data_IF_995588834745
#
_entry.id   IF_995588834745
#
_cell.length_a   1.000
_cell.length_b   1.000
_cell.length_c   1.000
_cell.angle_alpha   90.00
_cell.angle_beta   90.00
_cell.angle_gamma   90.00
#
_symmetry.space_group_name_H-M   'P 1'
#
loop_
_entity.id
_entity.type
_entity.pdbx_description
1 polymer ?
#
# COMPACT_ATOMS: atom_id res chain seq x y z
N UNK A 1 25.43 34.54 54.92
CA UNK A 1 26.30 34.75 53.74
C UNK A 1 27.06 32.88 54.05
N UNK A 2 26.45 32.44 52.86
CA UNK A 2 26.93 31.23 52.34
C UNK A 2 26.14 30.80 50.97
N UNK A 3 27.08 30.80 49.47
CA UNK A 3 26.36 31.11 48.55
C UNK A 3 26.46 29.51 48.13
N UNK A 4 25.29 28.29 48.10
CA UNK A 4 25.54 27.18 47.22
C UNK A 4 26.07 27.18 45.96
N UNK A 5 26.79 26.20 45.15
CA UNK A 5 27.82 26.54 44.08
C UNK A 5 26.89 25.41 43.26
N UNK A 6 26.31 25.44 42.30
CA UNK A 6 25.84 24.11 41.72
C UNK A 6 26.73 23.61 40.68
N UNK A 7 26.78 22.35 40.73
CA UNK A 7 27.55 21.45 39.79
C UNK A 7 27.25 21.77 38.07
N UNK A 8 28.65 21.90 37.10
CA UNK A 8 28.43 21.66 36.19
C UNK A 8 27.75 20.41 35.10
N UNK A 9 27.37 20.37 34.18
CA UNK A 9 26.38 19.59 33.61
C UNK A 9 27.89 19.04 32.65
N UNK A 10 27.88 17.35 32.37
CA UNK A 10 29.01 16.82 31.59
C UNK A 10 29.22 16.73 30.28
N UNK A 11 29.91 17.02 29.89
CA UNK A 11 29.96 17.62 28.51
C UNK A 11 30.49 16.26 27.90
N UNK A 12 29.55 15.79 26.87
CA UNK A 12 30.10 14.85 25.60
C UNK A 12 31.08 14.72 24.55
N UNK A 13 32.17 13.97 24.43
CA UNK A 13 32.53 13.92 24.11
C UNK A 13 32.38 12.98 22.42
N UNK A 14 32.47 13.92 21.52
CA UNK A 14 31.88 13.27 20.29
C UNK A 14 33.70 13.02 19.59
N UNK A 15 33.93 12.11 19.55
CA UNK A 15 34.92 11.89 18.34
C UNK A 15 34.67 12.51 17.08
N UNK A 16 35.73 13.16 16.43
CA UNK A 16 35.33 12.97 15.11
C UNK A 16 36.82 12.34 14.17
N UNK A 17 36.02 11.25 13.29
CA UNK A 17 36.51 10.05 12.61
C UNK A 17 37.53 10.83 11.74
N UNK A 18 38.84 10.28 11.14
CA UNK A 18 39.71 11.16 10.97
C UNK A 18 40.28 10.07 9.71
N UNK A 19 40.20 10.64 8.92
CA UNK A 19 40.28 9.96 7.07
C UNK A 19 41.49 9.21 7.10
N UNK A 20 41.45 8.32 6.22
CA UNK A 20 42.14 7.36 5.40
C UNK A 20 42.94 6.09 6.13
N UNK A 21 42.37 5.21 5.22
CA UNK A 21 43.31 4.40 4.41
C UNK A 21 42.28 2.94 3.96
N UNK A 22 42.78 3.46 2.56
CA UNK A 22 42.85 1.87 1.58
C UNK A 22 41.87 1.03 1.21
N UNK A 23 41.03 1.36 0.22
CA UNK A 23 39.92 0.67 -0.68
C UNK A 23 40.37 -0.69 -0.62
N UNK A 24 38.94 -1.57 -0.10
CA UNK A 24 38.79 -2.70 -1.42
C UNK A 24 37.04 -2.52 -1.29
N UNK A 25 37.25 -1.94 -2.63
CA UNK A 25 35.90 -1.83 -3.10
C UNK A 25 35.12 -2.56 -3.55
N UNK A 26 34.47 -3.70 -2.46
CA UNK A 26 32.75 -3.74 -2.40
C UNK A 26 31.80 -3.06 -1.69
N UNK A 27 31.78 -1.75 -3.20
CA UNK A 27 30.78 -0.89 -3.25
C UNK A 27 29.42 -1.43 -2.57
N UNK A 28 29.21 -1.56 -1.38
CA UNK A 28 27.25 -1.61 -0.95
C UNK A 28 26.34 -1.21 -2.14
N UNK A 29 26.08 -2.44 -3.19
CA UNK A 29 25.15 -1.81 -3.92
C UNK A 29 24.38 -1.13 -3.03
N UNK A 30 23.41 -0.46 -3.85
CA UNK A 30 22.37 0.74 -3.24
C UNK A 30 21.06 -0.39 -2.96
N UNK A 31 20.21 0.09 -2.12
CA UNK A 31 19.07 -0.25 -2.00
C UNK A 31 18.68 -0.68 -2.92
N UNK A 32 17.41 -2.17 -3.51
CA UNK A 32 16.87 -1.85 -4.82
C UNK A 32 17.60 -1.89 -5.85
N UNK A 33 19.10 -1.80 -6.11
CA UNK A 33 19.84 -2.12 -7.56
C UNK A 33 20.33 -3.19 -7.63
N UNK A 34 19.40 -4.00 -9.13
CA UNK A 34 19.78 -5.34 -9.60
C UNK A 34 21.06 -5.08 -11.28
N UNK A 35 22.17 -6.33 -10.36
CA UNK A 35 22.71 -6.44 -11.51
C UNK A 35 22.89 -6.90 -12.78
N UNK A 36 22.25 -6.56 -13.97
CA UNK A 36 21.72 -7.50 -15.34
C UNK A 36 22.71 -7.52 -16.11
N UNK A 37 22.66 -8.26 -17.13
CA UNK A 37 23.89 -8.31 -18.31
C UNK A 37 24.19 -7.41 -19.36
N UNK A 38 23.45 -6.30 -19.10
CA UNK A 38 22.74 -4.82 -19.54
C UNK A 38 23.29 -3.88 -19.09
N UNK A 39 23.72 -4.27 -17.79
CA UNK A 39 24.54 -3.16 -16.73
C UNK A 39 23.34 -2.67 -15.71
N UNK A 40 23.40 -1.69 -14.84
CA UNK A 40 22.60 -1.73 -13.48
C UNK A 40 21.62 -1.53 -13.60
N UNK A 41 20.48 -1.65 -13.12
CA UNK A 41 18.97 -1.23 -12.61
C UNK A 41 18.40 -1.29 -11.55
N UNK A 42 18.00 0.08 -11.09
CA UNK A 42 17.41 0.05 -10.10
C UNK A 42 15.92 0.20 -10.00
N UNK A 43 15.47 -1.03 -9.32
CA UNK A 43 14.03 -0.94 -10.01
C UNK A 43 13.52 0.01 -8.77
N UNK A 44 14.02 0.26 -7.87
CA UNK A 44 13.34 1.11 -6.36
C UNK A 44 12.98 2.36 -6.94
N UNK A 45 14.20 3.26 -7.72
CA UNK A 45 14.05 4.18 -8.26
C UNK A 45 13.26 4.46 -9.52
N UNK A 46 12.95 3.46 -10.04
CA UNK A 46 11.48 3.28 -11.17
C UNK A 46 10.33 3.26 -10.21
N UNK A 47 10.26 2.31 -9.43
CA UNK A 47 9.29 2.42 -8.74
C UNK A 47 8.85 3.53 -8.15
N UNK A 48 9.50 4.08 -7.56
CA UNK A 48 9.29 5.43 -6.52
C UNK A 48 8.80 6.20 -7.69
N UNK A 49 9.51 6.48 -9.00
CA UNK A 49 8.78 7.53 -9.79
C UNK A 49 7.35 7.23 -10.85
N UNK A 50 7.26 5.69 -10.66
CA UNK A 50 5.53 5.65 -10.99
C UNK A 50 4.83 6.43 -10.12
N UNK A 51 4.98 6.15 -8.81
CA UNK A 51 4.06 6.08 -7.89
C UNK A 51 4.18 8.31 -7.95
N UNK A 52 5.18 9.01 -7.77
CA UNK A 52 5.22 10.01 -8.33
C UNK A 52 4.46 10.78 -9.22
N UNK A 53 4.73 10.27 -10.45
CA UNK A 53 3.88 10.35 -11.66
C UNK A 53 2.15 10.26 -11.81
N UNK A 54 2.15 8.89 -10.72
CA UNK A 54 1.03 8.82 -11.14
C UNK A 54 -0.12 8.49 -9.76
N UNK A 55 -0.65 9.50 -8.99
CA UNK A 55 -1.18 9.13 -8.05
C UNK A 55 -2.24 7.96 -8.22
N UNK A 56 -3.30 7.73 -9.17
CA UNK A 56 -4.18 7.11 -8.88
C UNK A 56 -3.42 5.53 -9.21
N UNK A 57 -2.23 5.43 -9.25
CA UNK A 57 -1.68 3.71 -8.91
C UNK A 57 -1.31 3.69 -7.85
N UNK A 58 -1.57 1.71 -7.95
CA UNK A 58 -1.15 1.33 -6.92
C UNK A 58 -0.09 1.01 -6.42
N UNK A 59 0.28 0.64 -5.21
CA UNK A 59 1.37 0.35 -4.98
C UNK A 59 1.60 -1.04 -5.72
N UNK A 60 1.16 -2.20 -5.81
CA UNK A 60 0.80 -3.50 -6.27
C UNK A 60 1.25 -3.01 -7.75
N UNK A 61 0.30 -2.36 -8.54
CA UNK A 61 0.06 -2.01 -9.69
C UNK A 61 1.79 -1.71 -10.60
N UNK A 62 1.98 -0.51 -9.42
CA UNK A 62 3.71 -0.06 -9.57
C UNK A 62 4.49 -1.30 -9.56
N UNK A 63 4.55 -1.79 -8.75
CA UNK A 63 5.17 -2.91 -8.40
C UNK A 63 5.29 -3.49 -9.96
N UNK A 64 4.38 -4.17 -10.30
CA UNK A 64 4.12 -5.09 -11.84
C UNK A 64 4.46 -4.41 -12.45
N UNK A 65 4.41 -2.71 -12.85
CA UNK A 65 5.05 -2.12 -13.93
C UNK A 65 6.76 -2.00 -13.40
N UNK A 66 7.09 -1.94 -12.77
CA UNK A 66 8.47 -1.70 -12.29
C UNK A 66 9.42 -3.09 -12.90
N UNK A 67 8.47 -4.20 -12.76
CA UNK A 67 8.54 -5.21 -13.19
C UNK A 67 8.80 -5.77 -14.30
N UNK A 68 7.77 -5.00 -14.72
CA UNK A 68 7.43 -5.25 -16.40
C UNK A 68 8.83 -4.68 -17.71
N UNK A 69 9.60 -3.67 -16.70
CA UNK A 69 10.36 -2.83 -17.04
C UNK A 69 11.57 -3.67 -17.35
N UNK A 70 12.00 -3.95 -15.77
CA UNK A 70 12.75 -5.18 -15.25
C UNK A 70 12.95 -6.29 -16.76
N UNK A 71 11.96 -7.51 -16.76
CA UNK A 71 11.73 -8.05 -17.98
C UNK A 71 12.28 -7.92 -19.04
N UNK A 72 12.43 -6.43 -19.61
CA UNK A 72 12.54 -5.70 -20.84
C UNK A 72 13.85 -5.69 -20.96
N UNK A 73 14.80 -5.52 -19.83
CA UNK A 73 15.94 -5.59 -19.88
C UNK A 73 16.66 -7.13 -19.71
N UNK A 74 16.33 -7.83 -19.20
CA UNK A 74 17.03 -8.93 -18.98
C UNK A 74 16.96 -9.65 -20.40
N UNK A 75 18.70 -10.20 -21.01
CA UNK A 75 18.45 -11.00 -21.34
C UNK A 75 19.41 -12.24 -20.82
N UNK A 76 18.63 -13.30 -20.90
CA UNK A 76 18.55 -14.66 -20.68
C UNK A 76 18.18 -15.35 -21.70
N UNK A 77 19.07 -16.83 -21.48
CA UNK A 77 19.11 -17.87 -22.29
C UNK A 77 18.37 -18.92 -22.24
N UNK A 78 18.02 -19.15 -20.75
CA UNK A 78 17.30 -20.45 -19.86
C UNK A 78 16.37 -19.86 -19.23
N UNK A 79 14.92 -20.42 -19.27
CA UNK A 79 13.97 -20.44 -18.46
C UNK A 79 14.54 -20.07 -17.05
N UNK A 80 15.48 -20.93 -16.38
CA UNK A 80 16.23 -20.96 -15.08
C UNK A 80 16.65 -19.84 -14.91
N UNK A 81 17.80 -19.17 -15.28
CA UNK A 81 18.40 -17.80 -15.29
C UNK A 81 17.34 -16.46 -15.41
N UNK A 82 16.52 -17.07 -16.14
CA UNK A 82 15.76 -15.75 -16.40
C UNK A 82 14.51 -15.15 -15.11
N UNK A 83 14.28 -16.75 -14.51
CA UNK A 83 13.84 -16.85 -12.99
C UNK A 83 14.49 -16.33 -12.25
N UNK A 84 15.69 -16.69 -11.89
CA UNK A 84 16.72 -16.48 -10.95
C UNK A 84 16.88 -14.78 -10.92
N UNK A 85 16.86 -14.47 -11.96
CA UNK A 85 17.57 -12.80 -12.49
C UNK A 85 15.91 -11.84 -11.67
N UNK A 86 14.74 -12.54 -12.09
CA UNK A 86 13.74 -11.51 -11.98
C UNK A 86 13.14 -11.76 -10.16
N UNK A 87 13.98 -13.16 -9.82
CA UNK A 87 13.57 -13.43 -8.25
C UNK A 87 14.66 -12.47 -7.54
N UNK A 88 15.83 -12.40 -8.00
CA UNK A 88 16.74 -11.17 -7.64
C UNK A 88 16.42 -9.94 -7.38
N UNK A 89 15.44 -9.63 -8.23
CA UNK A 89 14.54 -7.97 -8.98
C UNK A 89 13.31 -8.14 -7.96
N UNK A 90 12.38 -9.36 -7.43
CA UNK A 90 11.76 -8.55 -6.53
C UNK A 90 12.35 -8.73 -5.40
N UNK A 91 13.19 -9.63 -4.92
CA UNK A 91 13.56 -9.46 -3.20
C UNK A 91 13.98 -8.01 -3.15
N UNK A 92 15.15 -7.89 -4.29
CA UNK A 92 15.61 -6.32 -4.00
C UNK A 92 14.63 -5.23 -4.10
N UNK A 93 13.52 -5.27 -5.01
CA UNK A 93 12.61 -4.31 -4.71
C UNK A 93 11.50 -4.47 -3.24
N UNK A 94 11.31 -6.06 -2.94
CA UNK A 94 10.63 -6.17 -1.53
C UNK A 94 11.78 -5.56 -0.22
N UNK A 95 12.71 -5.25 -0.06
CA UNK A 95 14.17 -5.37 0.77
C UNK A 95 14.50 -3.47 0.84
N UNK A 96 14.00 -2.86 -0.65
CA UNK A 96 14.05 -1.46 -0.97
C UNK A 96 12.73 -0.55 0.08
N UNK A 97 11.65 -1.24 -0.19
CA UNK A 97 10.68 -0.34 0.26
C UNK A 97 10.26 -0.63 1.58
N UNK A 98 10.03 0.40 2.44
CA UNK A 98 9.35 0.13 3.62
C UNK A 98 7.43 -0.34 4.11
N UNK A 99 7.51 -1.52 4.68
CA UNK A 99 6.07 -1.97 4.42
C UNK A 99 5.67 -2.45 3.21
N UNK A 100 6.98 -3.39 2.65
CA UNK A 100 6.57 -4.12 1.41
C UNK A 100 5.32 -4.83 0.96
N UNK A 101 3.92 -4.64 2.07
CA UNK A 101 2.61 -5.83 1.78
C UNK A 101 2.35 -5.67 0.54
N UNK A 102 1.54 -4.25 0.81
CA UNK A 102 0.66 -4.21 -0.13
C UNK A 102 1.39 -4.26 -2.16
N UNK A 103 2.90 -3.91 -2.37
CA UNK A 103 4.06 -4.62 -2.99
C UNK A 103 4.17 -6.00 -3.18
N UNK A 104 4.16 -6.50 -2.58
CA UNK A 104 4.68 -8.10 -1.99
C UNK A 104 3.55 -8.06 -2.85
N UNK A 105 2.40 -8.78 -2.93
CA UNK A 105 1.24 -8.71 -3.53
C UNK A 105 1.27 -8.62 -4.92
N UNK A 106 1.52 -7.69 -5.28
CA UNK A 106 1.38 -7.38 -7.10
C UNK A 106 3.05 -8.32 -7.82
N UNK A 107 4.18 -8.14 -6.56
CA UNK A 107 5.34 -8.95 -7.15
C UNK A 107 4.83 -10.39 -7.10
N UNK A 108 4.02 -11.02 -6.28
CA UNK A 108 3.73 -12.73 -6.24
C UNK A 108 2.62 -12.57 -7.46
N UNK A 109 1.72 -12.15 -7.68
CA UNK A 109 0.61 -12.09 -8.96
C UNK A 109 1.59 -11.77 -9.93
N UNK A 110 2.56 -11.34 -9.81
CA UNK A 110 3.58 -11.30 -11.25
C UNK A 110 4.19 -12.24 -11.40
N UNK A 111 5.10 -13.05 -10.33
CA UNK A 111 5.52 -14.59 -10.57
C UNK A 111 4.91 -15.10 -10.97
N UNK A 112 3.55 -15.37 -10.00
CA UNK A 112 2.60 -16.14 -10.85
C UNK A 112 2.48 -16.55 -12.29
N UNK A 113 1.82 -14.98 -12.54
CA UNK A 113 1.57 -14.78 -14.13
C UNK A 113 3.09 -15.22 -14.69
N UNK A 114 4.37 -14.86 -14.79
CA UNK A 114 5.17 -15.35 -15.24
C UNK A 114 5.28 -17.13 -15.32
N UNK A 115 5.24 -17.83 -14.19
CA UNK A 115 5.42 -18.98 -13.95
C UNK A 115 5.02 -19.62 -14.66
N UNK A 116 3.13 -19.31 -14.62
CA UNK A 116 2.36 -20.26 -15.55
C UNK A 116 2.18 -19.73 -16.74
N UNK A 117 2.81 -18.72 -17.52
CA UNK A 117 3.05 -18.42 -18.93
C UNK A 117 4.21 -19.17 -19.03
N UNK A 118 4.95 -19.28 -18.63
CA UNK A 118 6.34 -20.20 -19.16
C UNK A 118 5.64 -21.96 -19.11
N UNK A 119 4.69 -21.81 -18.13
CA UNK A 119 4.71 -23.83 -17.94
C UNK A 119 3.69 -24.25 -19.26
N UNK A 120 3.34 -23.65 -19.87
CA UNK A 120 2.07 -23.62 -21.33
C UNK A 120 3.18 -23.63 -22.27
N UNK A 121 4.39 -24.02 -22.36
CA UNK A 121 5.29 -24.26 -23.11
C UNK A 121 5.81 -23.11 -24.20
N UNK A 122 5.87 -21.58 -23.79
CA UNK A 122 5.94 -20.31 -24.49
C UNK A 122 7.18 -19.96 -24.49
N UNK A 123 7.91 -19.35 -26.00
CA UNK A 123 9.44 -18.99 -25.72
C UNK A 123 9.47 -17.84 -25.16
N UNK A 124 10.56 -17.30 -24.51
CA UNK A 124 11.39 -16.35 -23.69
C UNK A 124 11.26 -15.23 -24.70
N UNK A 125 11.30 -15.51 -25.89
CA UNK A 125 11.11 -13.93 -26.70
C UNK A 125 9.34 -13.23 -26.54
N UNK A 126 8.15 -14.01 -26.55
CA UNK A 126 7.16 -14.06 -27.60
C UNK A 126 6.26 -13.24 -25.34
N UNK A 127 7.29 -13.68 -24.47
CA UNK A 127 7.09 -13.30 -22.87
C UNK A 127 6.94 -12.15 -22.66
N UNK A 128 8.15 -10.83 -23.27
CA UNK A 128 7.83 -9.57 -23.31
C UNK A 128 6.48 -8.92 -23.95
N UNK A 129 6.48 -8.86 -25.21
CA UNK A 129 5.07 -8.89 -26.12
C UNK A 129 4.02 -9.38 -25.95
N UNK A 130 4.03 -10.21 -25.30
CA UNK A 130 2.60 -11.09 -24.05
C UNK A 130 2.96 -9.82 -22.84
N UNK A 131 3.58 -9.56 -22.29
CA UNK A 131 3.67 -8.72 -21.30
C UNK A 131 3.40 -7.72 -21.48
N UNK A 132 3.93 -6.63 -22.46
CA UNK A 132 3.21 -5.48 -22.56
C UNK A 132 1.81 -5.45 -22.85
N UNK A 133 1.16 -6.05 -23.36
CA UNK A 133 -0.22 -6.34 -23.89
C UNK A 133 -0.86 -6.35 -22.64
N UNK A 134 -0.46 -8.09 -21.67
CA UNK A 134 -1.17 -8.20 -20.88
C UNK A 134 -1.27 -6.75 -19.41
N UNK A 135 -0.18 -6.36 -18.87
CA UNK A 135 -0.19 -4.84 -18.03
C UNK A 135 -0.83 -4.06 -18.93
N UNK A 136 -0.73 -3.50 -19.93
CA UNK A 136 -2.35 -2.60 -20.13
C UNK A 136 -3.32 -3.19 -19.99
N UNK A 137 -3.56 -3.93 -20.57
CA UNK A 137 -4.70 -4.51 -19.72
C UNK A 137 -5.26 -4.31 -18.49
N UNK A 138 -3.92 -5.05 -17.83
CA UNK A 138 -4.33 -5.09 -16.18
C UNK A 138 -4.46 -3.61 -15.52
N UNK A 139 -3.45 -2.09 -15.94
CA UNK A 139 -3.54 -1.43 -15.71
C UNK A 139 -4.84 -1.02 -15.57
N UNK A 140 -5.44 -0.87 -16.97
CA UNK A 140 -6.84 -0.26 -17.29
C UNK A 140 -7.87 -1.02 -16.12
N UNK A 141 -7.63 -2.49 -16.00
CA UNK A 141 -8.96 -3.46 -15.33
C UNK A 141 -8.78 -2.92 -13.55
N UNK A 142 -7.35 -2.24 -13.22
CA UNK A 142 -7.26 -2.41 -12.13
C UNK A 142 -7.88 -0.97 -11.66
N UNK A 143 -7.80 0.04 -12.40
CA UNK A 143 -8.54 1.41 -12.37
C UNK A 143 -10.12 1.28 -12.60
N UNK A 144 -10.21 0.42 -13.07
CA UNK A 144 -11.91 0.32 -13.71
C UNK A 144 -12.39 -0.83 -12.07
N UNK A 145 -11.83 -1.52 -11.76
CA UNK A 145 -11.85 -2.49 -10.77
C UNK A 145 -12.14 -1.44 -9.21
N UNK A 146 -11.74 -0.66 -9.18
CA UNK A 146 -12.08 0.67 -8.19
C UNK A 146 -13.43 1.50 -8.67
N UNK A 147 -13.55 1.92 -9.69
CA UNK A 147 -15.02 2.35 -9.26
C UNK A 147 -16.05 0.96 -9.86
N UNK A 148 -15.65 0.01 -10.02
CA UNK A 148 -16.86 -1.01 -9.75
C UNK A 148 -16.95 -2.01 -8.53
N UNK A 149 -16.13 -1.06 -7.51
CA UNK A 149 -16.07 -1.59 -6.08
C UNK A 149 -16.95 -0.70 -5.76
N UNK A 150 -16.46 0.75 -6.08
CA UNK A 150 -17.46 2.04 -5.37
C UNK A 150 -18.62 2.03 -5.83
N UNK A 151 -19.27 1.67 -7.55
CA UNK A 151 -20.81 1.28 -7.24
C UNK A 151 -21.20 0.16 -6.53
N UNK A 152 -21.16 -0.85 -6.31
CA UNK A 152 -21.08 -1.83 -6.00
C UNK A 152 -21.93 -1.51 -4.32
N UNK A 153 -20.76 -1.21 -3.73
CA UNK A 153 -20.38 -0.68 -2.26
C UNK A 153 -20.94 0.50 -1.72
N UNK A 154 -21.34 1.77 -2.85
CA UNK A 154 -22.07 3.02 -2.70
C UNK A 154 -23.50 2.20 -1.54
N UNK A 155 -23.91 1.02 -2.00
CA UNK A 155 -25.22 0.60 -1.34
C UNK A 155 -25.39 -0.09 -0.42
N UNK A 156 -24.10 0.11 0.77
CA UNK A 156 -24.04 -0.43 1.79
C UNK A 156 -24.20 0.92 2.85
N UNK A 157 -24.44 2.46 1.76
CA UNK A 157 -24.41 4.05 2.43
C UNK A 157 -26.03 3.96 2.34
N UNK A 158 -26.47 3.96 2.97
CA UNK A 158 -28.18 4.50 3.46
C UNK A 158 -28.43 6.17 3.63
N UNK A 159 -30.03 6.09 3.12
CA UNK A 159 -30.22 7.90 3.27
C UNK A 159 -30.25 7.58 5.20
N UNK A 160 -29.47 8.80 5.59
CA UNK A 160 -29.67 9.03 6.96
C UNK A 160 -28.11 9.10 7.77
N UNK A 161 -27.69 8.12 7.03
CA UNK A 161 -26.56 7.45 8.07
C UNK A 161 -25.26 8.50 7.97
N UNK A 162 -24.66 7.86 9.67
CA UNK A 162 -23.37 8.34 9.66
C UNK A 162 -22.23 7.21 9.35
N UNK A 163 -21.11 7.74 8.28
CA UNK A 163 -20.52 6.44 8.41
C UNK A 163 -18.89 7.07 8.97
N UNK A 164 -18.41 6.32 9.90
CA UNK A 164 -16.99 6.10 10.31
C UNK A 164 -16.18 5.48 9.60
N UNK A 165 -14.87 6.31 9.31
CA UNK A 165 -13.45 5.91 8.51
C UNK A 165 -12.45 6.33 8.82
N UNK A 166 -11.14 5.21 8.67
CA UNK A 166 -10.18 6.00 9.09
C UNK A 166 -9.18 6.03 8.09
N UNK A 167 -8.00 7.16 8.21
CA UNK A 167 -6.93 7.87 7.06
C UNK A 167 -7.89 7.65 5.61
N UNK A 168 -6.78 7.99 4.54
CA UNK A 168 -7.32 8.51 2.94
C UNK A 168 -7.42 7.00 2.43
N UNK A 169 -8.24 6.42 1.64
CA UNK A 169 -8.83 5.71 0.92
C UNK A 169 -9.80 6.14 -0.11
N UNK A 170 -8.35 5.84 -1.18
CA UNK A 170 -9.36 6.22 -2.79
C UNK A 170 -10.43 5.61 -3.12
N UNK A 171 -10.86 4.18 -2.68
CA UNK A 171 -12.08 3.17 -3.03
C UNK A 171 -13.40 3.83 -2.31
N UNK A 172 -12.92 3.94 -0.86
CA UNK A 172 -13.51 4.77 0.34
C UNK A 172 -14.24 5.99 -0.32
N UNK A 173 -13.11 6.70 -0.56
CA UNK A 173 -13.57 8.10 -1.13
C UNK A 173 -14.88 7.68 -2.36
N UNK A 174 -14.30 6.91 -3.64
CA UNK A 174 -15.02 6.38 -4.54
C UNK A 174 -16.39 6.30 -4.29
N UNK A 175 -16.52 4.89 -3.16
CA UNK A 175 -18.01 4.89 -2.74
C UNK A 175 -18.68 6.20 -2.21
N UNK A 176 -17.78 7.02 -1.64
CA UNK A 176 -18.94 7.97 -0.63
C UNK A 176 -19.15 9.19 -2.29
N UNK A 177 -18.51 9.11 -2.95
CA UNK A 177 -19.05 10.10 -4.00
C UNK A 177 -19.87 9.52 -5.01
N UNK A 178 -20.23 8.18 -5.50
CA UNK A 178 -21.05 7.55 -5.92
C UNK A 178 -22.33 7.38 -5.00
N UNK A 179 -22.65 7.28 -3.40
CA UNK A 179 -23.62 7.90 -2.77
C UNK A 179 -24.07 8.76 -3.06
N UNK A 180 -23.20 10.12 -3.10
CA UNK A 180 -23.63 11.40 -3.50
C UNK A 180 -24.15 11.52 -4.41
N UNK A 181 -22.98 11.14 -6.02
CA UNK A 181 -24.29 10.48 -6.74
C UNK A 181 -25.78 10.04 -7.00
N UNK A 182 -25.82 9.64 -5.85
CA UNK A 182 -27.35 8.56 -6.08
C UNK A 182 -28.64 9.78 -5.24
N UNK A 183 -28.06 11.02 -5.09
CA UNK A 183 -28.57 11.81 -3.73
C UNK A 183 -29.10 10.79 -2.41
N UNK A 184 -28.17 10.29 -2.18
CA UNK A 184 -27.93 9.74 -0.40
C UNK A 184 -27.32 10.74 0.27
N UNK A 185 -28.11 10.96 1.39
CA UNK A 185 -27.87 12.11 2.50
C UNK A 185 -27.24 11.06 3.82
N UNK A 186 -25.95 11.40 3.91
CA UNK A 186 -24.95 10.56 4.76
C UNK A 186 -24.18 11.64 5.44
N UNK A 187 -23.98 11.41 6.64
CA UNK A 187 -22.33 12.21 7.54
C UNK A 187 -21.25 11.26 7.76
N UNK A 188 -20.50 12.11 7.74
CA UNK A 188 -18.66 11.08 8.19
C UNK A 188 -18.21 11.82 8.83
N UNK A 189 -17.36 10.77 9.85
CA UNK A 189 -16.72 11.19 10.48
C UNK A 189 -15.43 10.20 10.45
N UNK A 190 -14.46 10.94 10.27
CA UNK A 190 -13.06 10.53 9.80
C UNK A 190 -12.05 10.99 11.00
N UNK A 191 -11.04 9.75 11.23
CA UNK A 191 -9.72 9.96 12.25
C UNK A 191 -9.36 11.66 11.68
N UNK A 192 -8.25 12.32 12.38
CA UNK A 192 -7.54 12.98 12.15
C UNK A 192 -5.89 12.37 11.37
N UNK A 193 -5.98 11.35 11.68
CA UNK A 193 -4.53 10.16 11.34
C UNK A 193 -4.16 10.45 9.71
N UNK A 194 -3.46 9.62 9.21
CA UNK A 194 -2.92 9.73 8.14
C UNK A 194 -3.35 10.25 7.14
N UNK A 195 -3.76 11.23 6.55
CA UNK A 195 -4.97 11.62 5.03
C UNK A 195 -5.96 12.04 5.72
N UNK A 196 -6.59 11.81 7.03
CA UNK A 196 -8.06 11.91 7.33
C UNK A 196 -8.43 13.51 6.97
N UNK A 197 -7.32 14.34 7.33
CA UNK A 197 -8.07 16.04 6.94
C UNK A 197 -7.89 16.04 5.70
N UNK A 198 -6.94 15.68 4.72
CA UNK A 198 -7.25 15.50 3.35
C UNK A 198 -8.89 14.57 2.98
N UNK A 199 -9.01 13.63 3.04
CA UNK A 199 -10.47 13.10 3.09
C UNK A 199 -11.69 13.97 3.19
N UNK A 200 -11.39 14.55 4.55
CA UNK A 200 -12.65 15.60 5.00
C UNK A 200 -12.37 16.92 4.25
N UNK A 201 -11.32 17.34 3.82
CA UNK A 201 -11.14 18.80 2.97
C UNK A 201 -11.86 18.50 1.37
N UNK A 202 -11.58 17.22 1.10
CA UNK A 202 -12.01 16.79 -0.28
C UNK A 202 -13.67 16.19 -0.51
N UNK A 203 -14.15 15.53 0.92
CA UNK A 203 -15.70 15.49 0.84
C UNK A 203 -16.61 16.96 1.52
N UNK A 204 -15.95 17.42 2.22
CA UNK A 204 -16.72 19.14 1.81
C UNK A 204 -16.73 19.78 1.22
N UNK A 205 -15.93 19.66 0.17
CA UNK A 205 -15.85 20.94 -1.04
C UNK A 205 -16.77 20.12 -1.73
N UNK A 206 -17.70 19.07 -1.73
CA UNK A 206 -18.72 17.99 -2.29
C UNK A 206 -20.01 18.49 -1.11
N UNK A 207 -19.77 19.16 -0.96
CA UNK A 207 -20.96 19.76 0.56
C UNK A 207 -21.47 18.59 1.13
N UNK A 208 -20.74 17.34 1.61
CA UNK A 208 -20.77 16.33 2.41
C UNK A 208 -20.50 17.08 4.08
N UNK A 209 -21.48 16.36 4.63
CA UNK A 209 -21.03 17.13 6.21
C UNK A 209 -20.03 15.92 7.11
N UNK A 210 -18.73 16.66 6.86
CA UNK A 210 -17.52 15.98 8.19
C UNK A 210 -17.49 16.27 9.26
N UNK A 211 -17.16 15.25 10.32
CA UNK A 211 -16.71 15.49 11.57
C UNK A 211 -15.35 14.98 11.56
N UNK A 212 -14.43 15.51 11.82
CA UNK A 212 -12.78 15.23 12.54
C UNK A 212 -12.63 14.90 13.67
N UNK A 213 -12.49 13.33 14.46
CA UNK A 213 -12.07 13.50 15.66
C UNK A 213 -10.38 12.87 15.73
N UNK A 214 -9.72 12.98 16.83
CA UNK A 214 -8.44 12.39 17.57
C UNK A 214 -9.01 10.44 17.26
N UNK A 215 -7.96 9.67 16.76
CA UNK A 215 -8.30 8.71 16.72
C UNK A 215 -8.26 7.86 18.10
N UNK A 216 -8.32 8.86 19.28
CA UNK A 216 -9.12 8.41 20.88
C UNK A 216 -10.25 8.07 21.02
N UNK A 217 -11.00 9.27 20.07
CA UNK A 217 -12.01 9.48 20.73
C UNK A 217 -13.46 8.91 19.71
N UNK A 218 -12.85 7.90 18.85
CA UNK A 218 -13.37 6.55 18.29
C UNK A 218 -14.41 5.94 19.16
N UNK A 219 -14.04 5.54 20.20
CA UNK A 219 -15.11 4.61 21.00
C UNK A 219 -15.98 5.67 21.18
N UNK A 220 -16.00 7.17 21.80
CA UNK A 220 -16.71 7.75 22.04
C UNK A 220 -18.17 8.43 20.64
N UNK A 221 -17.48 8.72 19.39
CA UNK A 221 -18.16 8.25 18.50
C UNK A 221 -19.09 7.53 18.29
N UNK A 222 -18.78 6.12 18.18
CA UNK A 222 -19.43 4.66 17.94
C UNK A 222 -20.86 5.02 18.58
N UNK A 223 -21.74 5.89 19.34
CA UNK A 223 -22.86 5.67 19.71
C UNK A 223 -23.47 6.36 18.37
N UNK A 224 -22.87 7.19 17.73
CA UNK A 224 -23.39 8.02 16.76
C UNK A 224 -23.03 7.15 15.02
N UNK A 225 -22.32 5.96 15.38
CA UNK A 225 -22.08 5.44 13.50
C UNK A 225 -23.14 4.81 13.78
N UNK A 226 -23.29 4.45 12.15
CA UNK A 226 -24.40 3.32 11.78
C UNK A 226 -23.41 2.27 11.12
N UNK A 227 -22.34 2.69 10.39
CA UNK A 227 -21.43 1.71 9.71
C UNK A 227 -19.81 2.38 9.44
N UNK A 228 -18.79 1.15 9.62
CA UNK A 228 -17.64 1.56 9.65
C UNK A 228 -17.08 1.44 7.98
N UNK A 229 -16.74 2.22 7.03
CA UNK A 229 -15.89 2.05 5.53
C UNK A 229 -14.43 1.93 6.00
N UNK A 230 -13.68 1.23 5.65
CA UNK A 230 -12.31 1.41 5.96
C UNK A 230 -11.62 0.90 4.26
N UNK A 231 -10.47 1.19 4.54
CA UNK A 231 -9.66 0.60 2.94
C UNK A 231 -9.32 -0.45 4.02
N UNK A 232 -8.30 -1.31 2.81
CA UNK A 232 -7.34 -2.07 2.81
C UNK A 232 -5.68 -1.78 2.21
N UNK A 233 -4.43 -2.40 2.63
CA UNK A 233 -3.75 -2.04 1.65
C UNK A 233 -3.23 -3.14 1.71
N UNK A 234 -3.54 -4.59 2.08
CA UNK A 234 -3.64 -5.87 2.01
C UNK A 234 -4.62 -6.97 2.51
N UNK A 235 -5.15 -8.21 1.88
CA UNK A 235 -5.24 -8.82 2.49
C UNK A 235 -4.58 -10.47 2.42
N UNK A 236 -4.90 -11.02 3.72
CA UNK A 236 -4.14 -12.06 4.17
C UNK A 236 -4.53 -13.41 3.96
N UNK A 237 -4.32 -14.44 3.81
CA UNK A 237 -4.72 -15.61 3.81
C UNK A 237 -6.10 -16.71 4.34
N UNK A 238 -6.25 -16.30 6.13
CA UNK A 238 -7.30 -16.32 6.78
C UNK A 238 -8.16 -14.93 6.81
N UNK A 239 -8.30 -14.24 5.55
CA UNK A 239 -9.18 -13.29 5.35
C UNK A 239 -9.18 -12.05 5.89
N UNK A 240 -7.97 -11.71 6.89
CA UNK A 240 -7.66 -10.64 7.63
C UNK A 240 -7.57 -9.36 7.29
N UNK A 241 -7.63 -8.17 7.47
CA UNK A 241 -7.44 -6.70 6.66
C UNK A 241 -5.93 -6.35 7.20
N UNK A 242 -5.09 -6.08 6.61
CA UNK A 242 -3.87 -5.04 6.67
C UNK A 242 -4.00 -3.87 6.50
N UNK A 243 -4.04 -2.87 7.17
CA UNK A 243 -4.53 -1.45 6.90
C UNK A 243 -3.54 -0.81 7.69
N UNK A 244 -3.73 0.62 8.06
CA UNK A 244 -2.91 1.51 8.73
C UNK A 244 -3.37 1.22 10.30
N UNK A 245 -2.60 1.81 11.22
CA UNK A 245 -2.19 2.21 12.66
C UNK A 245 -3.66 2.59 13.08
N UNK A 246 -4.09 1.35 14.01
CA UNK A 246 -5.92 2.08 14.49
C UNK A 246 -6.76 1.20 13.89
N UNK A 247 -6.73 0.90 12.70
CA UNK A 247 -7.35 0.07 11.87
C UNK A 247 -8.63 -1.15 12.93
N UNK A 248 -7.52 -1.92 13.70
CA UNK A 248 -8.23 -3.16 14.33
C UNK A 248 -8.58 -2.37 15.77
N UNK A 249 -7.84 -1.38 16.14
CA UNK A 249 -8.68 -0.71 17.49
C UNK A 249 -10.20 0.06 17.16
N UNK A 250 -10.59 0.55 16.13
CA UNK A 250 -11.90 1.10 15.23
C UNK A 250 -12.77 -0.01 15.32
N UNK A 251 -12.43 -1.19 14.39
CA UNK A 251 -12.98 -2.27 14.33
C UNK A 251 -13.56 -3.52 15.27
N UNK A 252 -12.25 -3.33 16.29
CA UNK A 252 -12.53 -3.85 17.71
C UNK A 252 -13.95 -3.09 18.76
N UNK A 253 -13.68 -2.02 18.29
CA UNK A 253 -14.82 -1.07 18.78
C UNK A 253 -16.12 -1.04 18.45
N UNK A 254 -16.19 -0.88 17.19
CA UNK A 254 -17.48 -1.31 16.32
C UNK A 254 -18.28 -2.67 16.73
N UNK A 255 -17.00 -3.57 16.73
CA UNK A 255 -17.47 -5.08 17.14
C UNK A 255 -18.32 -4.75 18.37
N UNK A 256 -17.36 -4.47 19.67
CA UNK A 256 -18.29 -4.26 21.15
C UNK A 256 -19.65 -3.39 20.85
N UNK A 257 -19.46 -2.45 19.98
CA UNK A 257 -20.68 -1.87 20.07
C UNK A 257 -21.79 -1.87 18.52
N UNK A 258 -21.46 -3.39 18.24
CA UNK A 258 -22.54 -4.10 17.32
C UNK A 258 -22.94 -3.37 16.17
N UNK A 259 -21.63 -3.13 15.64
CA UNK A 259 -21.33 -1.94 14.32
C UNK A 259 -21.01 -2.76 13.29
N UNK A 260 -21.70 -2.57 11.94
CA UNK A 260 -20.85 -3.24 10.97
C UNK A 260 -19.59 -2.64 10.52
N UNK A 261 -19.11 -3.47 9.90
CA UNK A 261 -17.55 -3.03 9.55
C UNK A 261 -17.32 -3.73 8.55
N UNK A 262 -17.12 -2.91 7.25
CA UNK A 262 -16.87 -3.00 6.00
C UNK A 262 -15.06 -2.50 5.54
N UNK A 263 -14.65 -3.81 4.88
CA UNK A 263 -13.21 -3.30 4.32
C UNK A 263 -13.11 -3.20 2.73
N UNK A 264 -13.05 -2.33 2.25
CA UNK A 264 -12.37 -2.22 0.82
C UNK A 264 -11.45 -2.47 0.43
N UNK A 265 -11.44 -3.48 -0.83
CA UNK A 265 -9.97 -3.20 -1.71
C UNK A 265 -10.08 -3.99 -2.72
N UNK A 266 -9.19 -3.66 -3.99
CA UNK A 266 -8.99 -4.10 -5.03
C UNK A 266 -8.30 -5.87 -4.93
N UNK A 267 -8.73 -6.73 -6.02
CA UNK A 267 -8.13 -8.12 -5.94
C UNK A 267 -6.37 -8.26 -6.22
N UNK A 268 -6.06 -7.88 -6.58
CA UNK A 268 -4.19 -7.47 -6.82
C UNK A 268 -4.05 -7.05 -5.62
N UNK A 269 -4.32 -6.94 -4.12
CA UNK A 269 -3.93 -6.71 -2.74
C UNK A 269 -3.87 -8.05 -1.91
N UNK A 270 -4.15 -9.50 -2.46
CA UNK A 270 -4.49 -10.54 -1.86
C UNK A 270 -2.73 -10.83 -1.44
N UNK A 271 -2.86 -10.96 -0.27
CA UNK A 271 -1.46 -11.33 -0.47
C UNK A 271 -1.00 -12.95 0.24
N UNK A 272 -0.13 -13.56 0.06
CA UNK A 272 0.48 -15.07 0.38
C UNK A 272 0.88 -14.88 1.65
N UNK A 273 0.20 -14.39 2.74
CA UNK A 273 0.88 -14.17 4.23
C UNK A 273 -0.10 -15.00 5.08
N UNK A 274 0.53 -15.95 6.13
CA UNK A 274 -0.47 -16.23 6.81
C UNK A 274 0.23 -15.90 8.29
N UNK A 275 -0.36 -14.64 9.28
CA UNK A 275 0.14 -14.48 10.49
C UNK A 275 -0.52 -14.98 11.38
N UNK A 276 0.26 -15.70 12.25
CA UNK A 276 -0.23 -16.29 13.19
C UNK A 276 -0.47 -16.15 14.50
N UNK A 277 -0.45 -14.74 14.66
CA UNK A 277 -0.73 -14.12 16.19
C UNK A 277 -1.89 -13.27 16.04
N UNK A 278 -2.46 -12.83 16.25
CA UNK A 278 -4.02 -12.34 16.07
C UNK A 278 -4.20 -10.88 16.40
N UNK A 279 -3.11 -10.12 16.68
CA UNK A 279 -3.17 -8.74 16.77
C UNK A 279 -3.05 -7.44 15.33
N UNK A 280 -3.48 -7.99 14.73
CA UNK A 280 -3.46 -7.10 13.59
C UNK A 280 -4.95 -7.75 12.68
N UNK A 281 -6.06 -8.21 13.06
CA UNK A 281 -6.94 -8.97 12.03
C UNK A 281 -8.27 -8.42 12.64
N UNK A 282 -9.30 -7.73 11.81
CA UNK A 282 -10.58 -7.77 11.84
C UNK A 282 -11.45 -8.42 10.86
#
# INVERSE_FOLDING_TARGET
MAAFVAPEPPTLHVAVPSDGDSVSADVPLELGVVMLNTGPFDIRNVYLTYLRNDHDLTMPVAAIKSLVDLVERINAQTTAEFLDVLNKGINALKDSIRNPISLSAGCDLFLRFIVRFLRHSQSLPRLVTHLKQSYKLFDLRAKDSRTKIAKLGSSFITDGCTVLTISFSRIVLGMMMDALKKHIRFKVIATEGAGGKKLASILRSKGIPVAIIPESAVGYAMSSVDIVLIGAEGVVENGGIINVLGTFQMATLAKAAGKSVFAVCETHKFVRLYPINGSLHL
#
